data_IF_486615878157
#
_entry.id   IF_486615878157
#
_cell.length_a   1.000
_cell.length_b   1.000
_cell.length_c   1.000
_cell.angle_alpha   90.00
_cell.angle_beta   90.00
_cell.angle_gamma   90.00
#
_symmetry.space_group_name_H-M   'P 1'
#
loop_
_entity.id
_entity.type
_entity.pdbx_description
1 polymer ?
#
# COMPACT_ATOMS: atom_id res chain seq x y z
N UNK A 1 -63.79 59.74 26.24
CA UNK A 1 -63.36 58.25 26.13
C UNK A 1 -62.54 58.16 24.97
N UNK A 2 -61.36 58.36 25.55
CA UNK A 2 -59.99 58.75 24.61
C UNK A 2 -59.62 56.74 24.09
N UNK A 3 -59.73 56.27 22.83
CA UNK A 3 -59.07 54.98 22.28
C UNK A 3 -58.07 55.83 21.96
N UNK A 4 -57.26 54.64 22.49
CA UNK A 4 -55.08 54.42 22.23
C UNK A 4 -55.53 53.21 21.27
N UNK A 5 -54.91 53.86 19.73
CA UNK A 5 -55.07 52.65 18.73
C UNK A 5 -53.64 52.57 19.27
N UNK A 6 -52.92 51.05 19.40
CA UNK A 6 -51.61 50.62 19.42
C UNK A 6 -51.10 49.96 18.20
N UNK A 7 -50.51 50.25 17.31
CA UNK A 7 -49.88 49.46 16.37
C UNK A 7 -48.61 48.44 16.68
N UNK A 8 -48.98 47.55 16.39
CA UNK A 8 -47.63 46.52 16.31
C UNK A 8 -47.22 46.18 14.82
N UNK A 9 -45.89 46.79 15.19
CA UNK A 9 -44.64 46.84 14.58
C UNK A 9 -44.19 45.07 14.34
N UNK A 10 -44.45 44.58 13.29
CA UNK A 10 -43.66 43.08 13.32
C UNK A 10 -42.73 42.98 12.25
N UNK A 11 -41.11 43.14 13.03
CA UNK A 11 -40.24 42.75 12.60
C UNK A 11 -39.71 41.82 12.10
N UNK A 12 -39.54 41.57 10.72
CA UNK A 12 -39.57 40.72 9.63
C UNK A 12 -37.81 40.18 9.95
N UNK A 13 -37.32 39.24 10.71
CA UNK A 13 -36.17 39.04 10.59
C UNK A 13 -35.66 37.77 9.62
N UNK A 14 -35.04 38.47 8.58
CA UNK A 14 -34.09 37.58 7.20
C UNK A 14 -32.69 37.45 7.90
N UNK A 15 -33.14 35.92 8.14
CA UNK A 15 -31.75 35.31 8.42
C UNK A 15 -31.09 35.12 6.78
N UNK A 16 -30.29 35.13 6.44
CA UNK A 16 -29.06 34.94 5.30
C UNK A 16 -28.35 34.01 6.09
N UNK A 17 -28.84 32.90 5.10
CA UNK A 17 -27.95 31.70 5.21
C UNK A 17 -26.33 31.79 4.44
N UNK A 18 -25.81 32.07 4.76
CA UNK A 18 -24.21 31.87 4.15
C UNK A 18 -24.24 30.19 3.94
N UNK A 19 -24.29 29.88 2.78
CA UNK A 19 -23.81 28.96 1.97
C UNK A 19 -22.58 28.58 1.77
N UNK A 20 -21.45 27.90 2.75
CA UNK A 20 -20.50 27.70 2.37
C UNK A 20 -20.37 27.15 0.89
N UNK A 21 -20.21 27.08 -0.07
CA UNK A 21 -19.49 26.50 -0.87
C UNK A 21 -18.10 25.32 -0.72
N UNK A 22 -18.05 24.45 -0.54
CA UNK A 22 -17.49 23.87 0.02
C UNK A 22 -16.45 23.71 -1.82
N UNK A 23 -15.39 23.77 -1.55
CA UNK A 23 -14.67 23.90 -2.71
C UNK A 23 -14.24 22.05 -2.84
N UNK A 24 -14.98 21.48 -3.47
CA UNK A 24 -14.79 20.08 -3.89
C UNK A 24 -13.23 20.23 -4.54
N UNK A 25 -12.36 20.16 -4.17
CA UNK A 25 -10.79 19.79 -4.69
C UNK A 25 -10.91 18.54 -5.34
N UNK A 26 -11.08 18.67 -6.77
CA UNK A 26 -10.40 17.96 -7.65
C UNK A 26 -9.29 17.30 -7.63
N UNK A 27 -9.30 15.71 -7.38
CA UNK A 27 -8.54 14.91 -7.38
C UNK A 27 -8.25 14.63 -8.61
N UNK A 28 -7.26 14.85 -9.07
CA UNK A 28 -7.02 14.71 -10.22
C UNK A 28 -7.45 13.59 -10.93
N UNK A 29 -8.04 12.89 -11.79
CA UNK A 29 -8.74 12.11 -12.21
C UNK A 29 -7.84 10.85 -13.20
N UNK A 30 -6.88 11.45 -12.82
CA UNK A 30 -6.12 10.16 -13.45
C UNK A 30 -4.29 10.36 -12.71
N UNK A 31 -3.53 9.00 -12.46
CA UNK A 31 -2.47 8.99 -11.90
C UNK A 31 -1.12 8.28 -13.12
N UNK A 32 -0.34 8.96 -13.81
CA UNK A 32 0.05 8.67 -14.49
C UNK A 32 1.48 9.02 -13.82
N UNK A 33 2.63 7.55 -14.09
CA UNK A 33 3.99 7.47 -13.70
C UNK A 33 4.98 6.43 -14.32
N UNK A 34 5.61 7.32 -15.36
CA UNK A 34 6.54 6.77 -16.36
C UNK A 34 7.94 6.35 -15.42
N UNK A 35 8.27 5.48 -16.18
CA UNK A 35 9.69 4.52 -15.05
C UNK A 35 10.80 5.93 -14.97
N UNK A 36 11.20 6.79 -15.31
CA UNK A 36 12.11 7.69 -14.76
C UNK A 36 11.38 8.48 -13.95
N UNK A 37 10.25 8.81 -13.60
CA UNK A 37 9.55 9.33 -12.82
C UNK A 37 9.29 8.28 -10.80
N UNK A 38 9.80 6.76 -11.41
CA UNK A 38 9.24 6.54 -9.91
C UNK A 38 10.41 6.82 -8.92
N UNK A 39 10.23 7.29 -7.44
CA UNK A 39 10.66 7.83 -6.66
C UNK A 39 10.73 6.63 -5.71
N UNK A 40 12.34 5.99 -6.33
CA UNK A 40 12.52 4.73 -5.34
C UNK A 40 13.29 5.53 -3.55
N UNK A 41 13.03 4.62 -2.76
CA UNK A 41 13.54 4.90 -1.72
C UNK A 41 13.23 3.62 -0.73
N UNK A 42 13.72 3.87 0.54
CA UNK A 42 14.34 2.35 1.48
C UNK A 42 13.15 1.79 1.45
N UNK A 43 13.16 0.13 2.11
CA UNK A 43 12.20 -0.61 2.45
C UNK A 43 11.41 -0.17 3.31
N UNK A 44 10.34 -0.06 4.34
CA UNK A 44 9.77 -0.08 5.81
C UNK A 44 10.61 -0.99 6.53
N UNK A 45 10.94 -0.74 7.87
CA UNK A 45 11.44 -1.47 9.21
C UNK A 45 11.10 -3.29 8.61
N UNK A 46 9.69 -3.23 8.13
CA UNK A 46 9.08 -4.48 8.08
C UNK A 46 9.52 -5.43 7.07
N UNK A 47 10.22 -4.92 6.05
CA UNK A 47 11.03 -5.90 4.88
C UNK A 47 12.28 -5.81 4.99
N UNK A 48 13.28 -7.35 4.69
CA UNK A 48 14.68 -6.78 5.12
C UNK A 48 15.63 -6.07 4.53
N UNK A 49 16.85 -5.56 4.95
CA UNK A 49 17.20 -4.83 4.58
C UNK A 49 17.64 -5.21 3.32
N UNK A 50 17.74 -3.94 2.19
CA UNK A 50 18.87 -4.23 1.01
C UNK A 50 17.50 -3.91 -0.05
N UNK A 51 16.49 -3.73 0.11
CA UNK A 51 15.76 -3.41 -1.01
C UNK A 51 15.04 -2.07 -1.05
N UNK A 52 14.46 -1.80 -2.17
CA UNK A 52 13.83 -0.21 -2.33
C UNK A 52 12.22 -0.61 -2.95
N UNK A 53 11.79 0.37 -1.89
CA UNK A 53 10.12 0.37 -2.65
C UNK A 53 9.71 1.76 -2.94
N UNK A 54 8.90 2.31 -3.95
CA UNK A 54 8.43 3.38 -4.76
C UNK A 54 7.15 3.01 -4.80
N UNK A 55 5.88 3.72 -4.16
CA UNK A 55 4.69 3.74 -4.30
C UNK A 55 4.02 4.57 -5.46
N UNK A 56 3.55 3.80 -6.70
CA UNK A 56 2.77 4.54 -7.34
C UNK A 56 1.87 5.23 -6.95
N UNK A 57 0.60 4.49 -6.17
CA UNK A 57 -0.94 5.02 -6.32
C UNK A 57 -1.41 4.86 -4.32
N UNK A 58 -1.59 5.47 -4.37
CA UNK A 58 -2.25 5.17 -2.83
C UNK A 58 -1.70 5.71 -1.54
N UNK A 59 -1.21 4.76 -0.36
CA UNK A 59 -1.10 4.76 0.59
C UNK A 59 -0.89 3.34 1.61
N UNK A 60 0.26 3.21 1.55
CA UNK A 60 0.46 1.53 2.32
C UNK A 60 0.02 1.72 3.41
N UNK A 61 0.07 2.74 4.07
CA UNK A 61 -0.69 2.79 5.34
C UNK A 61 -1.80 3.00 5.66
N UNK A 62 -2.64 3.38 5.09
CA UNK A 62 -4.40 3.58 4.96
C UNK A 62 -4.79 2.45 4.45
N UNK A 63 -6.04 2.19 5.41
CA UNK A 63 -7.50 1.83 4.39
C UNK A 63 -7.21 1.86 2.64
N UNK A 64 -7.90 0.68 2.00
CA UNK A 64 -7.62 1.68 0.86
C UNK A 64 -6.76 0.78 -0.45
N UNK A 65 -6.92 1.00 -1.34
CA UNK A 65 -6.31 0.15 -2.68
C UNK A 65 -5.18 1.22 -2.67
N UNK A 66 -4.08 0.14 -3.24
CA UNK A 66 -2.45 0.91 -3.69
C UNK A 66 -2.08 -0.06 -4.39
N UNK A 67 -0.58 0.69 -5.28
CA UNK A 67 0.09 0.01 -6.32
C UNK A 67 1.31 0.82 -5.79
N UNK A 68 2.84 -0.37 -5.41
CA UNK A 68 3.58 -0.43 -5.41
C UNK A 68 4.64 -0.93 -5.80
N UNK A 69 6.16 -0.66 -6.29
CA UNK A 69 6.99 -1.80 -6.49
C UNK A 69 8.42 -1.79 -5.41
N UNK A 70 8.50 -3.29 -5.73
CA UNK A 70 9.50 -3.39 -4.56
C UNK A 70 10.92 -3.94 -5.97
N UNK A 71 12.04 -3.00 -5.55
CA UNK A 71 13.15 -3.44 -6.16
C UNK A 71 14.61 -4.11 -4.95
N UNK A 72 14.68 -5.25 -5.12
CA UNK A 72 15.84 -6.02 -5.09
C UNK A 72 16.79 -6.68 -5.55
N UNK A 73 18.48 -6.73 -5.25
CA UNK A 73 19.44 -6.98 -5.93
C UNK A 73 19.08 -8.71 -5.77
N UNK A 74 20.09 -9.17 -6.99
CA UNK A 74 20.20 -10.61 -6.66
C UNK A 74 20.98 -11.16 -5.91
N UNK A 75 19.98 -12.07 -4.94
CA UNK A 75 20.41 -12.79 -3.66
C UNK A 75 19.87 -12.59 -2.43
N UNK A 76 18.86 -11.74 -2.76
CA UNK A 76 17.76 -10.75 -1.93
C UNK A 76 16.61 -12.18 -1.13
N UNK A 77 16.73 -12.40 -0.22
CA UNK A 77 15.65 -13.05 0.35
C UNK A 77 14.60 -12.37 1.35
N UNK A 78 13.63 -12.76 1.09
CA UNK A 78 11.95 -12.57 2.48
C UNK A 78 12.05 -14.23 2.75
N UNK A 79 12.37 -13.74 4.42
CA UNK A 79 11.64 -15.35 5.01
C UNK A 79 10.25 -15.77 4.92
N UNK A 80 9.77 -16.49 5.16
CA UNK A 80 8.46 -17.06 5.44
C UNK A 80 7.66 -15.77 6.44
N UNK A 81 6.59 -15.49 5.87
CA UNK A 81 5.96 -14.23 6.50
C UNK A 81 4.29 -14.37 5.78
N UNK A 82 3.70 -14.04 6.00
CA UNK A 82 2.29 -13.64 6.09
C UNK A 82 1.66 -12.24 5.72
N UNK A 83 0.58 -12.11 5.06
CA UNK A 83 -0.15 -10.81 4.73
C UNK A 83 -1.29 -10.59 5.40
N UNK A 84 -1.93 -9.49 5.62
CA UNK A 84 -3.21 -9.34 6.89
C UNK A 84 -4.13 -9.18 5.62
N UNK A 85 -3.90 -8.92 4.52
CA UNK A 85 -5.02 -8.73 2.60
C UNK A 85 -4.17 -9.39 2.12
N UNK A 86 -4.92 -9.98 0.48
CA UNK A 86 -4.73 -10.56 -0.82
C UNK A 86 -3.20 -9.73 -0.73
N UNK A 87 -2.45 -10.47 -1.45
CA UNK A 87 -1.07 -9.96 -1.94
C UNK A 87 -1.28 -10.02 -3.45
N UNK A 88 -1.11 -9.49 -4.75
CA UNK A 88 -1.22 -9.53 -5.83
C UNK A 88 0.02 -9.17 -6.74
N UNK A 89 0.68 -9.89 -7.40
CA UNK A 89 2.32 -9.86 -7.56
C UNK A 89 2.70 -9.86 -8.66
N UNK A 90 3.49 -8.99 -9.70
CA UNK A 90 3.70 -9.06 -10.91
C UNK A 90 5.36 -8.48 -11.21
N UNK A 91 6.01 -9.79 -11.84
CA UNK A 91 7.32 -9.52 -11.53
C UNK A 91 7.43 -8.84 -12.92
N UNK A 92 7.95 -7.48 -12.91
CA UNK A 92 8.28 -6.64 -14.03
C UNK A 92 9.75 -6.74 -14.73
N UNK A 93 10.62 -7.30 -13.73
CA UNK A 93 11.87 -7.50 -14.71
C UNK A 93 12.51 -8.29 -13.94
N UNK A 94 13.50 -9.49 -14.06
CA UNK A 94 14.45 -10.18 -13.25
C UNK A 94 13.57 -11.76 -13.46
N UNK A 95 14.30 -12.29 -12.07
CA UNK A 95 13.47 -13.76 -11.74
C UNK A 95 13.45 -13.56 -10.54
N UNK A 96 12.28 -14.38 -10.06
CA UNK A 96 12.22 -14.20 -8.06
C UNK A 96 11.58 -16.02 -8.13
N UNK A 97 11.85 -16.81 -6.97
CA UNK A 97 11.30 -17.84 -6.70
C UNK A 97 10.44 -17.49 -5.71
N UNK A 98 9.12 -18.15 -5.74
CA UNK A 98 7.73 -18.06 -4.72
C UNK A 98 8.30 -19.67 -4.16
N UNK A 99 8.03 -19.95 -3.11
CA UNK A 99 7.79 -20.61 -2.25
C UNK A 99 6.85 -20.74 -0.79
N UNK A 100 5.73 -21.95 -0.89
CA UNK A 100 4.59 -21.88 0.43
C UNK A 100 5.10 -22.63 1.56
N UNK A 101 4.42 -22.12 2.39
CA UNK A 101 4.77 -22.56 3.90
C UNK A 101 5.72 -21.74 4.44
N UNK A 102 5.86 -22.42 5.73
CA UNK A 102 6.38 -21.70 6.88
C UNK A 102 8.35 -22.30 6.98
N UNK A 103 8.49 -23.18 6.17
CA UNK A 103 10.12 -23.52 6.60
C UNK A 103 10.56 -23.34 4.81
N UNK A 104 11.62 -22.20 4.61
CA UNK A 104 11.84 -22.14 3.57
C UNK A 104 12.63 -23.14 2.64
N UNK A 105 11.84 -23.65 1.20
CA UNK A 105 13.08 -24.43 1.10
C UNK A 105 13.14 -24.03 -0.80
N UNK A 106 14.27 -23.51 -1.14
CA UNK A 106 14.47 -22.74 -2.59
C UNK A 106 14.43 -24.25 -3.24
N UNK A 107 14.46 -25.44 -3.13
CA UNK A 107 14.15 -26.31 -3.90
C UNK A 107 12.88 -26.19 -4.61
N UNK A 108 12.14 -26.64 -3.87
CA UNK A 108 10.50 -26.09 -3.66
C UNK A 108 10.04 -25.12 -4.59
N UNK A 109 10.70 -24.09 -4.13
CA UNK A 109 9.90 -22.55 -4.66
C UNK A 109 9.83 -22.69 -6.45
N UNK A 110 8.97 -22.17 -7.00
CA UNK A 110 8.89 -22.24 -8.34
C UNK A 110 9.50 -21.13 -8.75
N UNK A 111 10.15 -20.88 -10.22
CA UNK A 111 10.75 -19.99 -10.59
C UNK A 111 9.48 -19.10 -11.56
N UNK A 112 9.80 -18.04 -11.03
CA UNK A 112 8.80 -16.93 -11.95
C UNK A 112 9.65 -15.47 -12.55
N UNK A 113 9.80 -15.93 -14.05
CA UNK A 113 10.47 -14.84 -14.42
C UNK A 113 9.88 -13.45 -15.17
N UNK A 114 10.17 -12.36 -15.65
CA UNK A 114 9.20 -11.50 -15.95
C UNK A 114 8.52 -11.60 -16.98
N UNK A 115 7.02 -10.90 -16.53
CA UNK A 115 5.79 -11.44 -16.86
C UNK A 115 5.11 -11.92 -16.42
N UNK A 116 6.06 -12.64 -15.33
CA UNK A 116 4.53 -13.74 -14.54
C UNK A 116 4.02 -13.03 -13.46
N UNK A 117 3.10 -13.28 -12.88
CA UNK A 117 1.67 -13.03 -11.93
C UNK A 117 1.77 -14.38 -11.21
N UNK A 118 1.52 -13.95 -9.79
CA UNK A 118 1.31 -14.63 -8.43
C UNK A 118 0.12 -13.92 -7.80
N UNK A 119 -0.53 -14.55 -7.02
CA UNK A 119 -1.66 -14.27 -5.80
C UNK A 119 -1.26 -15.07 -4.42
N UNK A 120 -1.06 -14.08 -3.20
CA UNK A 120 -1.32 -14.89 -2.37
C UNK A 120 -2.47 -14.25 -1.35
N UNK A 121 -3.23 -15.34 -1.04
CA UNK A 121 -4.60 -14.91 0.20
C UNK A 121 -4.37 -14.73 1.47
N UNK A 122 -4.90 -13.61 2.23
CA UNK A 122 -4.59 -13.43 3.20
C UNK A 122 -3.77 -14.09 4.36
N UNK A 123 -3.39 -14.65 5.26
CA UNK A 123 -2.40 -15.84 6.57
C UNK A 123 -1.92 -16.60 5.51
N UNK A 124 -1.57 -16.63 4.64
CA UNK A 124 -0.85 -17.65 3.72
C UNK A 124 -0.12 -17.58 3.86
N UNK A 125 0.91 -18.40 4.47
CA UNK A 125 2.79 -18.23 4.59
C UNK A 125 3.52 -18.63 3.31
N UNK A 126 4.30 -17.64 3.11
CA UNK A 126 5.02 -18.02 1.73
C UNK A 126 6.86 -16.65 1.76
N UNK A 127 7.35 -17.82 0.66
CA UNK A 127 8.75 -16.84 1.33
C UNK A 127 8.81 -16.79 -0.10
N UNK A 128 10.33 -15.66 -0.56
CA UNK A 128 10.59 -15.08 -1.91
C UNK A 128 12.08 -15.09 -2.07
N UNK A 129 12.65 -15.71 -3.03
CA UNK A 129 14.26 -15.75 -2.90
C UNK A 129 14.64 -15.02 -4.51
N UNK A 130 15.27 -13.85 -4.39
CA UNK A 130 15.20 -13.03 -5.86
C UNK A 130 17.06 -13.83 -6.69
N UNK A 131 16.41 -14.49 -8.00
CA UNK A 131 17.91 -14.89 -8.42
C UNK A 131 18.39 -14.04 -9.52
N UNK A 132 17.68 -12.78 -9.94
CA UNK A 132 18.20 -11.46 -10.66
C UNK A 132 18.32 -10.52 -9.83
N UNK A 133 18.32 -10.01 -10.26
CA UNK A 133 18.00 -7.92 -9.72
C UNK A 133 16.74 -7.61 -10.65
N UNK A 134 15.99 -7.58 -9.59
CA UNK A 134 14.40 -7.81 -9.83
C UNK A 134 13.43 -6.77 -9.55
N UNK A 135 12.65 -6.56 -9.89
CA UNK A 135 11.48 -5.70 -10.24
C UNK A 135 9.98 -6.26 -9.55
N UNK A 136 9.50 -6.22 -8.96
CA UNK A 136 8.00 -6.57 -8.59
C UNK A 136 6.92 -5.85 -8.44
N UNK A 137 6.16 -5.66 -8.79
CA UNK A 137 5.17 -4.55 -8.68
C UNK A 137 3.74 -5.84 -7.87
N UNK A 138 3.36 -4.67 -6.65
CA UNK A 138 2.87 -5.47 -5.78
C UNK A 138 1.67 -4.47 -6.05
N UNK A 139 -0.07 -4.95 -5.82
CA UNK A 139 -1.10 -4.20 -6.11
C UNK A 139 -2.02 -5.30 -4.78
N UNK A 140 -2.33 -4.30 -3.62
CA UNK A 140 -3.43 -4.82 -2.89
C UNK A 140 -4.10 -3.25 -1.89
N UNK A 141 -4.66 -3.67 -0.76
CA UNK A 141 -5.01 -2.78 0.01
C UNK A 141 -4.46 -2.61 1.07
N UNK A 142 -4.27 -1.78 2.21
CA UNK A 142 -3.47 -0.90 3.14
C UNK A 142 -4.53 -1.41 4.40
N UNK A 143 -4.34 -1.17 5.67
CA UNK A 143 -2.61 -1.21 5.74
C UNK A 143 -1.90 -2.30 5.62
N UNK A 144 -0.76 -2.31 4.77
CA UNK A 144 0.27 -3.48 4.55
C UNK A 144 1.38 -3.73 5.47
N UNK A 145 1.76 -4.88 5.74
CA UNK A 145 2.62 -5.30 6.54
C UNK A 145 2.92 -6.78 6.19
N UNK A 146 4.35 -7.13 6.83
CA UNK A 146 4.52 -8.42 7.11
C UNK A 146 4.59 -9.12 8.18
N UNK A 147 3.72 -9.69 8.25
CA UNK A 147 4.17 -10.61 9.91
C UNK A 147 4.82 -12.08 9.50
N UNK A 148 6.21 -11.87 10.26
CA UNK A 148 7.13 -13.00 10.08
C UNK A 148 6.40 -14.43 10.81
N UNK A 149 6.70 -15.91 10.29
CA UNK A 149 6.65 -16.93 10.70
C UNK A 149 6.98 -17.03 11.86
N UNK A 150 8.66 -17.13 12.34
CA UNK A 150 9.20 -17.16 12.66
C UNK A 150 10.39 -15.36 13.21
N UNK A 151 9.65 -15.44 14.49
CA UNK A 151 10.11 -13.71 15.20
C UNK A 151 11.41 -13.42 14.78
N UNK A 152 12.32 -14.16 14.51
CA UNK A 152 13.78 -13.70 14.79
C UNK A 152 13.80 -13.74 13.25
N UNK A 153 12.82 -13.52 12.46
CA UNK A 153 13.40 -13.25 11.20
C UNK A 153 12.93 -12.10 10.85
N UNK A 154 12.31 -11.23 12.16
CA UNK A 154 11.60 -9.75 11.91
C UNK A 154 12.73 -8.98 11.82
N UNK A 155 13.09 -8.23 10.67
CA UNK A 155 14.45 -6.95 10.91
C UNK A 155 14.00 -6.16 11.89
N UNK A 156 12.85 -5.65 12.65
CA UNK A 156 12.47 -4.80 13.69
C UNK A 156 12.98 -5.34 14.73
N UNK A 157 12.92 -6.81 15.09
CA UNK A 157 13.62 -7.48 15.96
C UNK A 157 15.40 -7.16 16.52
N UNK A 158 15.72 -7.29 15.01
CA UNK A 158 17.41 -7.14 14.97
C UNK A 158 18.03 -5.16 15.65
N UNK A 159 16.96 -4.52 15.61
CA UNK A 159 17.56 -2.76 15.85
C UNK A 159 17.40 -2.81 17.29
N UNK A 160 17.27 -3.28 18.55
CA UNK A 160 17.65 -3.33 19.78
C UNK A 160 19.08 -3.66 20.33
#
# INVERSE_FOLDING_TARGET
>A
MKIVSQSLLIGIVVLASAASAATAQTADAHNIVSPPEIKWGPAPASVPPGAELAVLYGDPSKEGVFAMRLKAAKGYYIPPHTHPKPEINTVISGTVRLGMGETADRSKAQQLPAGSFFAVSPGIAHYVFFDDDTVVQINTSGPWGLNYVNPKDDPRQKSQ
#
